data_IF_908146495027
#
_entry.id   IF_908146495027
#
_cell.length_a   1.000
_cell.length_b   1.000
_cell.length_c   1.000
_cell.angle_alpha   90.00
_cell.angle_beta   90.00
_cell.angle_gamma   90.00
#
_symmetry.space_group_name_H-M   'P 1'
#
loop_
_entity.id
_entity.type
_entity.pdbx_description
1 polymer ?
#
# COMPACT_ATOMS: atom_id res chain seq x y z
N UNK A 1 8.95 -4.51 -8.12
CA UNK A 1 10.06 -4.23 -7.48
C UNK A 1 10.76 -2.99 -7.52
N UNK A 2 11.44 -2.63 -6.72
CA UNK A 2 12.33 -1.47 -7.33
C UNK A 2 13.20 -1.60 -6.56
N UNK A 3 14.65 -1.22 -7.20
CA UNK A 3 16.28 -1.07 -6.74
C UNK A 3 16.56 -0.31 -5.35
N UNK A 4 15.68 0.72 -5.44
CA UNK A 4 15.99 1.57 -3.95
C UNK A 4 14.43 2.10 -2.97
N UNK A 5 14.27 0.98 -2.90
CA UNK A 5 12.35 1.32 -1.82
C UNK A 5 13.18 2.04 -0.51
N UNK A 6 12.71 3.44 -0.51
CA UNK A 6 13.28 3.87 0.55
C UNK A 6 12.38 3.59 1.82
N UNK A 7 11.28 2.82 1.98
CA UNK A 7 10.01 2.80 2.83
C UNK A 7 9.98 1.30 3.31
N UNK A 8 10.76 0.51 2.39
CA UNK A 8 10.65 -0.81 2.70
C UNK A 8 11.66 -1.83 4.19
N UNK A 9 10.97 -2.28 4.91
CA UNK A 9 12.11 -3.29 5.51
C UNK A 9 13.02 -3.95 5.07
N UNK A 10 13.82 -4.64 5.97
CA UNK A 10 14.81 -5.28 5.59
C UNK A 10 14.10 -6.63 4.77
N UNK A 11 13.03 -7.74 5.15
CA UNK A 11 12.27 -8.71 4.55
C UNK A 11 11.70 -8.29 3.07
N UNK A 12 11.08 -6.87 2.84
CA UNK A 12 10.31 -7.02 1.68
C UNK A 12 12.03 -6.22 0.51
N UNK A 13 12.44 -5.55 1.21
CA UNK A 13 14.27 -5.17 0.57
C UNK A 13 14.39 -6.58 -0.13
N UNK A 14 14.63 -7.73 1.03
CA UNK A 14 15.07 -9.31 -0.15
C UNK A 14 14.27 -9.65 -1.06
N UNK A 15 12.72 -9.31 -0.89
CA UNK A 15 11.68 -9.94 -1.27
C UNK A 15 11.67 -9.30 -3.05
N UNK A 16 12.12 -7.95 -2.68
CA UNK A 16 12.60 -7.43 -3.85
C UNK A 16 13.34 -7.71 -4.97
N UNK A 17 14.48 -7.57 -4.38
CA UNK A 17 16.01 -8.09 -4.69
C UNK A 17 15.36 -9.43 -5.72
N UNK A 18 14.68 -10.73 -5.16
CA UNK A 18 14.96 -11.95 -5.54
C UNK A 18 13.89 -11.68 -6.52
N UNK A 19 12.51 -10.89 -7.16
CA UNK A 19 12.19 -10.01 -7.69
C UNK A 19 12.86 -9.84 -9.38
N UNK A 20 13.85 -8.89 -8.38
CA UNK A 20 14.80 -7.95 -9.22
C UNK A 20 15.61 -9.00 -10.51
N UNK A 21 16.47 -9.99 -9.45
CA UNK A 21 17.53 -10.79 -10.25
C UNK A 21 16.75 -12.00 -10.95
N UNK A 22 14.97 -12.31 -10.86
CA UNK A 22 14.19 -12.98 -12.05
C UNK A 22 13.44 -11.93 -13.03
N UNK A 23 14.10 -10.89 -13.30
CA UNK A 23 13.53 -9.76 -14.03
C UNK A 23 11.74 -9.80 -13.73
N UNK A 24 11.60 -9.51 -12.60
CA UNK A 24 9.78 -9.44 -12.52
C UNK A 24 10.02 -8.01 -12.57
N UNK A 25 9.41 -7.57 -13.73
CA UNK A 25 8.41 -6.03 -13.87
C UNK A 25 7.14 -5.24 -14.01
N UNK A 26 6.69 -4.57 -14.36
CA UNK A 26 5.15 -4.04 -14.22
C UNK A 26 4.28 -4.99 -14.89
N UNK A 27 5.10 -5.14 -16.48
CA UNK A 27 4.56 -6.18 -17.31
C UNK A 27 3.91 -7.79 -16.90
N UNK A 28 5.25 -8.14 -16.10
CA UNK A 28 4.87 -9.43 -15.30
C UNK A 28 3.91 -9.63 -14.70
N UNK A 29 3.91 -8.43 -13.58
CA UNK A 29 3.25 -8.25 -12.57
C UNK A 29 1.71 -8.51 -12.68
N UNK A 30 1.19 -7.58 -14.01
CA UNK A 30 0.10 -7.42 -14.17
C UNK A 30 -0.66 -8.97 -14.67
N UNK A 31 0.48 -9.57 -16.05
CA UNK A 31 -0.41 -10.84 -16.52
C UNK A 31 -0.42 -11.96 -15.39
N UNK A 32 0.21 -11.84 -13.92
CA UNK A 32 -0.45 -12.59 -12.42
C UNK A 32 -1.79 -11.91 -12.05
N UNK A 33 -2.14 -10.37 -12.21
CA UNK A 33 -3.05 -9.52 -11.97
C UNK A 33 -4.17 -10.73 -13.19
N UNK A 34 -4.25 -10.43 -14.46
CA UNK A 34 -4.92 -11.53 -15.39
C UNK A 34 -5.34 -12.55 -14.97
N UNK A 35 -4.02 -13.43 -14.32
CA UNK A 35 -4.54 -15.10 -14.18
C UNK A 35 -4.75 -14.93 -12.96
N UNK A 36 -5.05 -14.21 -12.09
CA UNK A 36 -5.83 -14.06 -11.00
C UNK A 36 -7.21 -14.04 -10.81
N UNK A 37 -7.23 -12.91 -11.64
CA UNK A 37 -8.76 -12.62 -12.36
C UNK A 37 -9.74 -13.34 -12.98
N UNK A 38 -8.57 -14.54 -13.93
CA UNK A 38 -9.57 -15.81 -14.29
C UNK A 38 -10.26 -16.45 -13.12
N UNK A 39 -10.07 -16.82 -12.19
CA UNK A 39 -10.38 -17.30 -11.19
C UNK A 39 -11.30 -17.00 -9.94
N UNK A 40 -10.54 -15.31 -9.74
CA UNK A 40 -11.62 -14.35 -8.45
C UNK A 40 -11.35 -13.42 -9.22
N UNK A 41 -13.28 -12.70 -9.24
CA UNK A 41 -13.11 -11.37 -9.84
C UNK A 41 -13.65 -10.80 -8.58
N UNK A 42 -13.71 -11.28 -7.43
CA UNK A 42 -14.72 -10.60 -6.71
C UNK A 42 -13.18 -9.43 -4.98
N UNK A 43 -11.94 -10.94 -5.32
CA UNK A 43 -11.21 -10.05 -4.40
C UNK A 43 -10.78 -8.88 -4.81
N UNK A 44 -10.62 -7.46 -4.15
CA UNK A 44 -10.13 -6.31 -4.55
C UNK A 44 -8.55 -6.50 -4.40
N UNK A 45 -7.69 -6.09 -5.79
CA UNK A 45 -6.38 -6.25 -6.08
C UNK A 45 -5.99 -4.31 -5.92
N UNK A 46 -4.78 -4.03 -4.94
CA UNK A 46 -4.31 -3.04 -5.09
C UNK A 46 -2.94 -3.18 -5.03
N UNK A 47 -2.39 -2.75 -6.31
CA UNK A 47 -0.94 -2.61 -6.31
C UNK A 47 -0.14 -1.70 -5.48
N UNK A 48 0.97 -1.96 -4.64
CA UNK A 48 1.67 -1.15 -4.02
C UNK A 48 3.10 -1.04 -4.14
N UNK A 49 3.65 -0.03 -4.45
CA UNK A 49 4.68 0.43 -5.51
C UNK A 49 5.21 1.90 -5.38
N UNK A 50 6.26 1.78 -6.23
CA UNK A 50 7.34 3.42 -6.03
C UNK A 50 6.79 4.27 -7.05
N UNK A 51 7.12 5.25 -7.58
CA UNK A 51 7.00 6.09 -8.66
C UNK A 51 7.57 5.56 -9.67
N UNK A 52 9.23 5.69 -9.27
CA UNK A 52 9.83 5.77 -10.78
C UNK A 52 9.28 4.01 -11.70
N UNK A 53 9.34 3.26 -11.02
CA UNK A 53 8.82 2.20 -12.08
C UNK A 53 7.43 2.31 -12.93
N UNK A 54 6.69 2.74 -12.38
CA UNK A 54 5.49 3.45 -13.33
C UNK A 54 5.89 4.48 -13.98
N UNK A 55 6.96 5.80 -13.54
CA UNK A 55 7.05 6.55 -15.09
C UNK A 55 7.96 5.86 -16.07
N UNK A 56 9.21 4.85 -15.52
CA UNK A 56 10.10 4.37 -16.68
C UNK A 56 8.86 3.40 -17.59
N UNK A 57 7.80 2.56 -17.01
CA UNK A 57 6.41 2.15 -17.71
C UNK A 57 5.80 3.01 -18.63
N UNK A 58 5.76 4.26 -17.89
CA UNK A 58 5.39 5.04 -18.69
C UNK A 58 3.36 5.06 -18.04
N UNK A 59 3.03 6.35 -17.27
CA UNK A 59 2.00 6.02 -16.21
C UNK A 59 0.46 6.09 -17.05
N UNK A 60 0.76 6.73 -18.29
CA UNK A 60 -0.83 6.50 -19.04
C UNK A 60 -0.92 5.31 -19.61
N UNK A 61 0.31 4.44 -19.86
CA UNK A 61 0.31 3.20 -20.42
C UNK A 61 0.06 1.96 -19.10
N UNK A 62 0.67 2.77 -18.20
CA UNK A 62 0.61 1.30 -16.72
C UNK A 62 -0.88 1.96 -16.16
N UNK A 63 -1.61 3.08 -16.56
CA UNK A 63 -3.06 3.36 -15.59
C UNK A 63 -3.94 2.06 -16.83
N UNK A 64 -4.06 2.45 -17.74
CA UNK A 64 -4.71 1.42 -19.20
C UNK A 64 -4.55 0.07 -18.71
N UNK A 65 -3.45 -0.44 -19.11
CA UNK A 65 -2.82 -1.76 -18.99
C UNK A 65 -3.25 -2.27 -17.35
N UNK A 66 -3.42 -1.80 -16.27
CA UNK A 66 -3.77 -2.19 -14.69
C UNK A 66 -4.85 -2.26 -14.85
N UNK A 67 -6.02 -1.06 -15.38
CA UNK A 67 -7.13 -1.36 -15.42
C UNK A 67 -7.83 -2.87 -16.20
N UNK A 68 -7.32 -2.76 -17.10
CA UNK A 68 -8.00 -3.92 -18.38
C UNK A 68 -7.25 -5.48 -17.86
N UNK A 69 -6.20 -5.18 -16.66
CA UNK A 69 -5.95 -6.16 -15.77
C UNK A 69 -6.83 -6.78 -14.80
N UNK A 70 -7.82 -5.66 -14.61
CA UNK A 70 -8.29 -5.91 -13.12
C UNK A 70 -8.28 -5.76 -11.94
N UNK A 71 -6.98 -4.63 -11.41
CA UNK A 71 -6.78 -3.79 -10.65
C UNK A 71 -7.66 -3.13 -10.41
N UNK A 72 -8.15 -2.83 -9.03
CA UNK A 72 -8.65 -2.13 -8.41
C UNK A 72 -8.58 -0.63 -8.07
N UNK A 73 -6.87 -0.68 -7.49
CA UNK A 73 -6.84 0.61 -7.00
C UNK A 73 -4.70 0.47 -6.68
N UNK A 74 -4.38 1.59 -6.60
CA UNK A 74 -2.81 1.50 -6.93
C UNK A 74 -2.99 2.68 -5.71
N UNK A 75 -1.53 1.91 -4.29
CA UNK A 75 -0.84 2.68 -4.07
C UNK A 75 0.45 3.26 -4.39
N UNK A 76 1.00 4.74 -4.76
CA UNK A 76 2.32 4.90 -5.18
C UNK A 76 3.14 5.84 -3.51
N UNK A 77 4.01 5.03 -3.09
CA UNK A 77 4.31 5.27 -1.92
C UNK A 77 5.08 6.46 -1.26
N UNK A 78 5.98 6.97 -3.00
CA UNK A 78 6.84 8.42 -2.29
C UNK A 78 5.79 9.52 -3.47
N UNK A 79 4.79 9.55 -3.87
CA UNK A 79 4.13 10.37 -4.77
C UNK A 79 3.29 10.96 -3.62
N UNK A 80 3.07 12.08 -2.87
CA UNK A 80 2.70 12.96 -1.86
C UNK A 80 1.09 13.31 -2.56
N UNK A 81 0.04 13.83 -2.01
CA UNK A 81 -0.87 14.19 -2.13
C UNK A 81 -0.91 15.83 -3.30
N UNK A 82 0.33 16.45 -2.71
CA UNK A 82 0.99 17.54 -3.55
C UNK A 82 1.03 17.35 -4.94
N UNK A 83 1.36 16.09 -5.40
CA UNK A 83 1.84 15.82 -6.44
C UNK A 83 0.63 15.15 -7.10
N UNK A 84 -0.27 15.36 -6.97
CA UNK A 84 -1.62 14.33 -7.15
C UNK A 84 -1.61 14.13 -8.83
N UNK A 85 -1.88 15.74 -9.56
CA UNK A 85 -1.57 15.67 -10.92
C UNK A 85 -0.70 14.43 -11.62
N UNK A 86 0.30 14.13 -11.13
CA UNK A 86 1.55 13.03 -11.94
C UNK A 86 0.47 11.65 -12.25
N UNK A 87 -0.50 11.34 -11.16
CA UNK A 87 -1.25 10.15 -10.59
C UNK A 87 -2.56 10.45 -11.55
N UNK A 88 -2.71 11.59 -12.24
CA UNK A 88 -4.36 11.50 -12.71
C UNK A 88 -5.17 10.57 -13.75
N UNK A 89 -3.46 9.91 -14.44
CA UNK A 89 -4.42 9.00 -15.24
C UNK A 89 -4.73 7.66 -14.78
N UNK A 90 -4.41 7.74 -13.54
CA UNK A 90 -4.74 6.09 -12.55
C UNK A 90 -6.53 6.71 -12.42
N UNK A 91 -6.89 7.57 -12.24
CA UNK A 91 -8.43 7.85 -11.84
C UNK A 91 -9.13 7.95 -13.07
N UNK A 92 -8.30 8.61 -13.84
CA UNK A 92 -8.59 8.39 -15.63
C UNK A 92 -9.39 7.38 -16.12
N UNK A 93 -8.59 6.30 -15.28
CA UNK A 93 -9.23 4.76 -15.86
C UNK A 93 -9.76 4.33 -15.16
N UNK A 94 -9.92 5.06 -13.87
CA UNK A 94 -11.33 4.17 -13.09
C UNK A 94 -10.35 3.09 -11.51
N UNK A 95 -9.12 3.50 -11.31
CA UNK A 95 -8.31 3.04 -10.31
C UNK A 95 -8.45 3.45 -9.57
N UNK A 96 -8.66 3.42 -8.21
CA UNK A 96 -8.79 3.74 -7.00
C UNK A 96 -7.31 4.34 -6.57
N UNK A 97 -7.22 5.68 -6.35
CA UNK A 97 -5.86 6.20 -5.63
C UNK A 97 -6.19 5.51 -3.79
N UNK A 98 -4.99 4.81 -3.64
CA UNK A 98 -4.98 4.83 -1.75
C UNK A 98 -3.98 5.76 -1.79
N UNK A 99 -4.25 6.37 -0.53
CA UNK A 99 -3.54 7.59 -0.09
C UNK A 99 -3.08 7.15 1.32
N UNK A 100 -1.97 7.47 1.89
CA UNK A 100 -1.00 7.29 3.02
C UNK A 100 -1.01 8.42 3.67
N UNK A 101 -1.69 7.78 5.10
CA UNK A 101 -1.40 8.68 6.38
C UNK A 101 -0.48 8.42 7.37
N UNK A 102 0.03 8.93 8.04
CA UNK A 102 1.80 8.91 9.18
C UNK A 102 1.45 9.61 10.07
N UNK A 103 1.79 9.09 11.32
CA UNK A 103 2.01 10.01 12.44
C UNK A 103 2.59 11.17 12.29
N UNK A 104 3.52 11.72 11.43
CA UNK A 104 4.03 12.45 11.04
C UNK A 104 3.11 13.77 10.25
N UNK A 105 1.89 13.12 9.71
CA UNK A 105 1.12 14.23 9.08
C UNK A 105 0.59 14.96 9.84
N UNK A 106 0.71 16.36 9.43
CA UNK A 106 0.44 17.23 9.59
C UNK A 106 -1.01 17.75 9.69
N UNK A 107 -1.33 18.33 10.81
CA UNK A 107 -3.07 18.05 10.88
C UNK A 107 -3.52 19.25 9.31
N UNK A 108 -2.71 19.80 8.99
CA UNK A 108 -3.62 20.76 8.29
C UNK A 108 -3.40 19.73 6.53
N UNK A 109 -3.07 18.83 6.71
CA UNK A 109 -2.55 17.92 5.46
C UNK A 109 -3.71 16.90 5.49
N UNK A 110 -3.99 16.22 6.88
CA UNK A 110 -5.35 15.56 6.76
C UNK A 110 -6.34 15.66 6.54
N UNK A 111 -7.51 17.04 6.21
CA UNK A 111 -8.11 16.88 5.73
C UNK A 111 -8.23 16.57 4.07
N UNK A 112 -7.42 17.36 3.52
CA UNK A 112 -7.27 16.96 1.90
C UNK A 112 -6.65 15.70 1.58
N UNK A 113 -5.75 14.92 2.30
CA UNK A 113 -5.91 13.45 2.33
C UNK A 113 -6.99 12.72 2.54
N UNK A 114 -8.20 12.81 3.68
CA UNK A 114 -9.38 12.27 3.48
C UNK A 114 -10.53 12.63 2.97
N UNK A 115 -10.42 14.19 2.06
CA UNK A 115 -10.92 14.36 1.12
C UNK A 115 -10.62 13.79 -0.44
N UNK A 116 -9.47 13.37 -0.75
CA UNK A 116 -9.13 13.38 -1.81
C UNK A 116 -8.86 11.31 -1.88
N UNK A 117 -8.95 10.81 -0.57
CA UNK A 117 -8.77 9.31 -0.89
C UNK A 117 -9.83 8.56 -1.31
N UNK A 118 -9.11 7.60 -2.05
CA UNK A 118 -9.95 6.60 -3.02
C UNK A 118 -10.45 5.07 -2.41
N UNK A 119 -11.21 4.11 -2.50
CA UNK A 119 -10.92 2.49 -2.46
C UNK A 119 -10.94 2.92 -0.41
N UNK A 120 -9.55 2.72 0.36
CA UNK A 120 -9.30 2.97 2.02
C UNK A 120 -8.15 4.33 1.46
N UNK A 121 -8.21 4.54 2.89
CA UNK A 121 -6.86 5.31 3.44
C UNK A 121 -5.92 4.41 4.26
N UNK A 122 -5.12 4.20 3.92
CA UNK A 122 -3.75 3.80 4.86
C UNK A 122 -2.63 4.21 5.23
N UNK A 123 -3.70 3.95 6.64
CA UNK A 123 -2.66 4.82 7.73
C UNK A 123 -1.38 4.02 8.22
N UNK A 124 -0.10 4.40 8.45
CA UNK A 124 1.04 3.85 8.26
C UNK A 124 1.08 4.42 9.81
N UNK A 125 1.00 3.37 11.02
CA UNK A 125 1.08 3.21 12.22
C UNK A 125 2.41 3.35 12.96
N UNK A 126 3.70 3.46 12.37
CA UNK A 126 4.75 3.42 12.42
C UNK A 126 5.81 4.54 11.85
N UNK A 127 6.52 5.29 12.16
CA UNK A 127 7.11 6.70 11.82
C UNK A 127 8.56 6.56 11.64
N UNK A 128 9.36 5.86 10.79
CA UNK A 128 10.58 5.48 10.42
C UNK A 128 10.97 4.40 10.69
N UNK A 129 12.10 4.38 9.73
CA UNK A 129 13.02 2.95 8.93
C UNK A 129 14.22 2.18 10.26
N UNK A 130 14.45 3.16 11.52
CA UNK A 130 15.23 3.32 12.58
C UNK A 130 14.70 4.23 13.74
N UNK A 131 14.65 3.67 14.92
CA UNK A 131 14.96 3.84 16.20
C UNK A 131 13.81 4.67 16.47
N UNK A 132 12.42 4.55 15.75
CA UNK A 132 11.46 5.93 16.20
C UNK A 132 10.99 5.22 17.33
N UNK A 133 10.35 5.51 18.64
CA UNK A 133 9.51 5.09 19.31
C UNK A 133 8.18 4.73 18.37
N UNK A 134 7.98 2.94 19.03
CA UNK A 134 6.46 2.65 18.77
C UNK A 134 5.45 2.88 19.14
N UNK A 135 4.84 3.39 18.65
CA UNK A 135 3.66 3.94 19.36
C UNK A 135 2.74 3.53 20.01
N UNK A 136 2.71 3.32 20.93
CA UNK A 136 1.68 2.65 21.86
C UNK A 136 -0.09 2.49 21.11
N UNK A 137 -0.77 1.84 21.17
CA UNK A 137 -1.79 1.17 20.83
C UNK A 137 -3.09 1.81 20.97
N UNK A 138 -2.97 2.79 22.15
CA UNK A 138 -3.67 3.42 22.75
C UNK A 138 -3.84 4.99 21.70
N UNK A 139 -2.59 5.14 21.38
CA UNK A 139 -1.93 6.89 20.63
C UNK A 139 -2.36 6.08 19.42
N UNK A 140 -2.33 4.92 18.67
CA UNK A 140 -2.60 4.86 17.26
C UNK A 140 -4.44 4.37 17.28
N UNK A 141 -5.20 4.40 18.24
CA UNK A 141 -6.39 4.13 18.47
C UNK A 141 -7.14 5.93 18.07
N UNK A 142 -6.61 6.31 18.75
CA UNK A 142 -7.16 7.79 19.06
C UNK A 142 -6.56 8.40 17.36
N UNK A 143 -6.01 8.44 16.66
CA UNK A 143 -5.79 8.64 15.38
C UNK A 143 -6.54 8.33 14.61
N UNK A 144 -6.24 7.14 14.54
CA UNK A 144 -7.56 5.98 13.51
C UNK A 144 -8.75 6.80 14.02
N UNK A 145 -8.80 6.66 15.00
CA UNK A 145 -11.19 6.99 15.30
C UNK A 145 -10.77 8.09 15.06
N UNK A 146 -10.14 9.31 14.74
CA UNK A 146 -10.22 10.60 14.09
C UNK A 146 -9.96 10.67 12.94
N UNK A 147 -9.54 9.88 11.70
CA UNK A 147 -9.01 10.09 10.59
C UNK A 147 -10.76 9.26 10.02
N UNK A 148 -10.84 8.34 10.56
CA UNK A 148 -12.42 7.28 10.56
C UNK A 148 -13.90 8.82 10.15
N UNK A 149 -13.43 9.40 11.63
CA UNK A 149 -14.63 10.46 11.93
C UNK A 149 -13.86 11.52 10.45
N UNK A 150 -13.42 11.58 9.97
CA UNK A 150 -12.76 12.67 8.82
C UNK A 150 -12.68 12.18 7.27
N UNK A 151 -13.02 10.63 7.12
CA UNK A 151 -12.95 10.07 5.73
C UNK A 151 -13.99 9.48 5.71
N UNK A 152 -14.65 9.33 4.01
CA UNK A 152 -15.69 8.61 3.74
C UNK A 152 -14.98 7.38 3.41
N UNK A 153 -13.88 7.10 3.11
CA UNK A 153 -13.50 5.63 2.94
C UNK A 153 -13.11 4.93 4.02
N UNK A 154 -12.86 3.48 4.21
CA UNK A 154 -12.32 2.88 5.18
C UNK A 154 -10.67 3.31 5.98
N UNK A 155 -10.75 3.22 7.13
CA UNK A 155 -9.05 3.33 7.57
C UNK A 155 -8.44 1.55 7.54
N UNK A 156 -7.68 1.27 6.79
CA UNK A 156 -6.74 0.34 6.96
C UNK A 156 -5.57 0.83 7.71
N UNK A 157 -5.03 -0.16 8.46
CA UNK A 157 -3.95 0.17 9.31
C UNK A 157 -3.11 -0.80 9.45
N UNK A 158 -1.66 -0.41 8.85
CA UNK A 158 -0.70 -1.38 8.84
C UNK A 158 0.79 -0.69 9.42
N UNK A 159 1.58 -1.70 9.09
CA UNK A 159 3.23 -1.24 9.58
C UNK A 159 3.74 -2.05 10.85
N UNK A 160 4.46 -3.35 11.13
CA UNK A 160 5.00 -4.19 12.20
C UNK A 160 3.95 -4.88 13.08
N UNK A 161 2.71 -4.99 12.09
CA UNK A 161 2.00 -6.30 12.43
C UNK A 161 2.33 -7.99 11.92
N UNK A 162 2.90 -8.54 13.42
CA UNK A 162 3.79 -9.73 13.29
C UNK A 162 2.58 -11.10 13.51
N UNK A 163 2.05 -10.66 14.42
CA UNK A 163 1.21 -12.01 15.06
C UNK A 163 -0.56 -11.63 14.90
N UNK A 164 -0.89 -12.73 15.31
CA UNK A 164 -2.84 -12.70 14.99
C UNK A 164 -3.26 -11.58 16.29
N UNK A 165 -2.35 -11.56 17.56
CA UNK A 165 -2.68 -10.92 18.31
C UNK A 165 -2.56 -9.27 18.04
N UNK A 166 -1.43 -9.40 17.25
CA UNK A 166 -1.43 -7.81 17.03
C UNK A 166 -2.02 -7.19 16.20
N UNK A 167 -2.66 -8.21 15.14
CA UNK A 167 -3.52 -8.30 14.31
C UNK A 167 -5.08 -7.95 14.81
N UNK A 168 -5.18 -8.61 15.58
CA UNK A 168 -6.94 -8.84 16.64
C UNK A 168 -6.93 -7.03 17.19
N UNK A 169 -5.95 -7.00 17.91
CA UNK A 169 -5.85 -5.33 18.72
C UNK A 169 -5.98 -4.42 17.77
N UNK A 170 -5.46 -4.52 16.31
CA UNK A 170 -6.11 -3.35 15.62
C UNK A 170 -7.16 -3.54 15.49
N UNK A 171 -7.67 -4.88 14.89
CA UNK A 171 -8.94 -4.72 14.33
C UNK A 171 -10.10 -4.71 14.62
N UNK A 172 -9.85 -4.33 16.41
CA UNK A 172 -11.02 -3.61 17.57
C UNK A 172 -11.53 -2.60 16.97
N UNK A 173 -10.65 -1.31 16.22
CA UNK A 173 -10.50 0.01 16.05
C UNK A 173 -10.32 0.45 14.42
N UNK A 174 -9.52 -0.35 13.88
CA UNK A 174 -9.92 -0.08 12.43
C UNK A 174 -10.56 -1.17 11.60
N UNK A 175 -11.03 -0.25 10.04
CA UNK A 175 -11.77 -1.16 9.30
C UNK A 175 -11.12 -2.32 8.87
N UNK A 176 -9.31 -2.22 8.47
CA UNK A 176 -8.96 -3.44 7.77
C UNK A 176 -7.65 -3.29 8.69
N UNK A 177 -6.54 -4.10 8.53
CA UNK A 177 -5.47 -4.38 8.79
C UNK A 177 -4.43 -4.87 7.76
N UNK A 178 -3.45 -3.95 7.65
CA UNK A 178 -2.18 -4.71 6.53
C UNK A 178 -1.34 -5.51 7.11
N UNK A 179 -1.36 -6.46 6.33
CA UNK A 179 -0.25 -7.41 7.26
C UNK A 179 0.76 -8.32 5.76
N UNK A 180 2.24 -7.30 5.74
CA UNK A 180 2.53 -7.13 4.57
C UNK A 180 4.62 -8.33 5.20
N UNK A 181 5.26 -7.63 5.94
CA UNK A 181 6.41 -9.04 6.14
C UNK A 181 6.02 -10.37 6.96
N UNK A 182 5.66 -10.15 7.58
CA UNK A 182 5.40 -11.78 7.98
C UNK A 182 4.56 -12.41 7.61
N UNK A 183 3.82 -12.25 6.42
CA UNK A 183 3.59 -13.10 5.58
C UNK A 183 4.57 -13.13 4.35
N UNK A 184 5.37 -12.66 3.91
CA UNK A 184 6.47 -12.55 2.99
C UNK A 184 7.30 -13.33 3.70
N UNK A 185 7.50 -13.15 5.09
CA UNK A 185 8.99 -13.86 5.46
C UNK A 185 8.62 -15.64 5.56
N UNK A 186 7.04 -15.75 6.06
CA UNK A 186 6.62 -17.09 5.89
C UNK A 186 6.93 -17.64 4.22
N UNK A 187 6.30 -16.88 3.44
CA UNK A 187 6.07 -17.52 2.19
C UNK A 187 8.01 -17.81 1.47
N UNK A 188 8.55 -16.58 1.54
CA UNK A 188 10.30 -17.52 1.72
C UNK A 188 10.64 -18.50 2.08
N UNK A 189 10.52 -18.77 3.94
CA UNK A 189 10.77 -20.00 4.23
C UNK A 189 10.12 -21.06 3.39
N UNK A 190 8.83 -21.14 2.60
CA UNK A 190 8.63 -22.86 2.50
C UNK A 190 8.59 -22.39 0.57
N UNK A 191 9.69 -21.24 0.02
CA UNK A 191 10.02 -21.47 -1.13
C UNK A 191 10.84 -22.62 -1.47
N UNK A 192 11.45 -22.22 -0.56
CA UNK A 192 13.04 -23.37 -0.15
C UNK A 192 12.87 -25.01 0.61
N UNK A 193 11.45 -25.20 0.95
CA UNK A 193 11.32 -26.41 1.36
C UNK A 193 10.59 -27.06 0.13
#
# INVERSE_FOLDING_TARGET
AFSDPMADGPVIQHAGERALAKRVGVARILQWVRTFRARDSATPIVLMGYLNPLEIHGIQRFAREAADAGVDGVLVVDCPIEEDATLQPLRDAGLARILLAAPTTSAARLPRIAEAAQGYLYYVSFAGITGAARLRVPEIEARVRALRNACSVPVAVGFGVRDAAGAAAIAAFADAVVIGSALVDRLAGSADA
#
